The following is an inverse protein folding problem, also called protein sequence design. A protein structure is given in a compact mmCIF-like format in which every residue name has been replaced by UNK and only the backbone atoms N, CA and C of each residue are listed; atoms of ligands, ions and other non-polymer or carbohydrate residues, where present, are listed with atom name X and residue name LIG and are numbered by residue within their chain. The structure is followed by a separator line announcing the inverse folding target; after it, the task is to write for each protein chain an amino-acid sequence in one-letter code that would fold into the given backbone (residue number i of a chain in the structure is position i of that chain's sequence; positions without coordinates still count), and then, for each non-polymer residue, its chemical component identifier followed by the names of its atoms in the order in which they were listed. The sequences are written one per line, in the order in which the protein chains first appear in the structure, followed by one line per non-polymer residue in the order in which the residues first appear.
data_IF_615720426151
#
_entry.id   IF_615720426151
#
_cell.length_a   1.000
_cell.length_b   1.000
_cell.length_c   1.000
_cell.angle_alpha   90.00
_cell.angle_beta   90.00
_cell.angle_gamma   90.00
#
_symmetry.space_group_name_H-M   'P 1'
#
loop_
_entity.id
_entity.type
_entity.pdbx_description
1 polymer ?
#
# COMPACT_ATOMS: atom_id res chain seq x y z
N UNK A 1 7.08 27.26 -5.57
CA UNK A 1 5.67 26.94 -5.89
C UNK A 1 4.75 26.62 -4.81
N UNK A 2 3.48 26.68 -5.30
CA UNK A 2 2.38 27.08 -4.27
C UNK A 2 1.60 25.99 -3.86
N UNK A 3 2.12 25.39 -2.54
CA UNK A 3 1.26 24.23 -2.14
C UNK A 3 0.21 23.38 -2.30
N UNK A 4 -0.70 22.69 -2.93
CA UNK A 4 -1.71 22.27 -3.31
C UNK A 4 -2.44 21.09 -2.45
N UNK A 5 -3.44 21.19 -1.89
CA UNK A 5 -4.25 20.55 -1.05
C UNK A 5 -5.41 19.47 -1.38
N UNK A 6 -5.48 18.95 -0.90
CA UNK A 6 -6.82 17.86 -1.34
C UNK A 6 -7.89 18.74 -0.67
N UNK A 7 -8.06 19.55 0.44
CA UNK A 7 -9.25 20.56 0.45
C UNK A 7 -9.53 21.85 -0.47
N UNK A 8 -8.43 22.06 -1.34
CA UNK A 8 -8.50 23.02 -2.12
C UNK A 8 -9.27 22.27 -3.85
N UNK A 9 -8.63 21.33 -4.38
CA UNK A 9 -8.93 20.59 -5.42
C UNK A 9 -10.05 19.92 -5.47
N UNK A 10 -10.58 18.68 -4.73
CA UNK A 10 -11.18 18.17 -4.85
C UNK A 10 -12.98 18.74 -5.00
N UNK A 11 -12.93 19.35 -5.42
CA UNK A 11 -14.26 20.08 -5.40
C UNK A 11 -15.18 19.70 -6.75
N UNK A 12 -16.62 19.71 -6.76
CA UNK A 12 -17.53 19.83 -8.15
C UNK A 12 -18.53 20.89 -7.84
N UNK A 13 -18.85 21.17 -9.05
CA UNK A 13 -20.19 22.32 -9.39
C UNK A 13 -21.55 21.57 -9.17
N UNK A 14 -21.46 20.33 -9.10
CA UNK A 14 -22.91 19.64 -9.18
C UNK A 14 -22.91 19.85 -7.13
N UNK A 15 -24.06 20.15 -6.97
CA UNK A 15 -24.21 19.97 -5.11
C UNK A 15 -24.33 18.55 -4.74
N UNK A 16 -25.05 17.92 -5.77
CA UNK A 16 -24.88 16.16 -5.39
C UNK A 16 -23.50 15.17 -5.89
N UNK A 17 -22.56 15.78 -6.43
CA UNK A 17 -21.48 15.16 -7.06
C UNK A 17 -20.53 14.75 -5.96
N UNK A 18 -20.10 13.42 -5.86
CA UNK A 18 -19.32 13.19 -5.24
C UNK A 18 -17.81 12.50 -5.69
N UNK A 19 -17.97 12.98 -6.47
CA UNK A 19 -16.86 12.59 -7.84
C UNK A 19 -15.00 12.71 -7.25
N UNK A 20 -15.03 14.09 -6.69
CA UNK A 20 -13.64 14.71 -6.28
C UNK A 20 -13.21 13.76 -4.91
N UNK A 21 -14.36 13.64 -3.91
CA UNK A 21 -14.22 12.84 -2.62
C UNK A 21 -14.07 11.33 -3.25
N UNK A 22 -14.64 10.44 -4.05
CA UNK A 22 -14.63 9.12 -4.40
C UNK A 22 -13.40 9.04 -5.15
N UNK A 23 -12.66 10.54 -5.71
CA UNK A 23 -11.38 10.31 -6.02
C UNK A 23 -10.33 10.26 -5.01
N UNK A 24 -10.45 10.67 -4.32
CA UNK A 24 -9.65 10.72 -2.81
C UNK A 24 -9.56 9.26 -2.10
N UNK A 25 -10.69 8.57 -2.01
CA UNK A 25 -11.46 7.35 -1.53
C UNK A 25 -10.65 6.35 -2.21
N UNK A 26 -10.55 6.36 -3.50
CA UNK A 26 -10.36 5.51 -4.46
C UNK A 26 -8.49 5.45 -4.43
N UNK A 27 -8.17 6.54 -4.15
CA UNK A 27 -6.67 6.75 -3.72
C UNK A 27 -5.86 6.23 -3.04
N UNK A 28 -6.42 6.36 -1.41
CA UNK A 28 -6.29 5.99 -0.37
C UNK A 28 -6.04 4.79 -0.70
N UNK A 29 -7.27 4.29 -1.20
CA UNK A 29 -6.86 2.35 -0.83
C UNK A 29 -6.74 1.56 -1.74
N UNK A 30 -6.06 2.24 -3.05
CA UNK A 30 -5.00 1.62 -3.93
C UNK A 30 -3.81 2.07 -3.04
N UNK A 31 -3.71 2.74 -2.08
CA UNK A 31 -2.30 3.45 -1.45
C UNK A 31 -1.95 1.75 -0.47
N UNK A 32 -2.84 1.87 -0.07
CA UNK A 32 -2.99 0.75 1.51
C UNK A 32 -2.35 -0.68 0.86
N UNK A 33 -3.32 -1.22 -0.48
CA UNK A 33 -3.20 -1.99 -1.05
C UNK A 33 -1.64 -2.10 -1.66
N UNK A 34 -0.87 -1.75 -1.87
CA UNK A 34 0.50 -1.51 -2.73
C UNK A 34 1.62 -0.89 -1.41
N UNK A 35 1.11 -0.54 -0.11
CA UNK A 35 1.94 -0.28 1.01
C UNK A 35 1.95 -1.91 1.39
N UNK A 36 1.08 -2.44 1.62
CA UNK A 36 1.04 -4.07 1.96
C UNK A 36 1.80 -4.54 1.36
N UNK A 37 1.79 -4.95 0.13
CA UNK A 37 2.51 -5.80 -0.80
C UNK A 37 3.83 -5.23 -0.40
N UNK A 38 4.51 -4.05 -0.58
CA UNK A 38 5.89 -3.68 0.04
C UNK A 38 6.46 -3.73 0.87
N UNK A 39 5.52 -3.51 1.72
CA UNK A 39 5.77 -3.92 3.90
C UNK A 39 6.00 -5.33 3.49
N UNK A 40 4.86 -6.13 3.24
CA UNK A 40 5.50 -7.72 3.42
C UNK A 40 6.72 -8.31 2.69
N UNK A 41 7.10 -7.61 1.63
CA UNK A 41 8.15 -7.93 1.04
C UNK A 41 9.66 -7.58 1.58
N UNK A 42 9.43 -6.29 1.80
CA UNK A 42 10.83 -5.83 2.57
C UNK A 42 10.43 -6.86 4.26
N UNK A 43 9.41 -7.01 4.64
CA UNK A 43 9.64 -7.67 6.33
C UNK A 43 9.51 -9.14 5.98
N UNK A 44 9.78 -9.95 4.55
CA UNK A 44 10.14 -11.36 4.73
C UNK A 44 11.78 -11.13 4.96
N UNK A 45 12.77 -10.00 4.66
CA UNK A 45 13.74 -9.74 4.66
C UNK A 45 14.36 -9.48 5.73
N UNK A 46 13.39 -8.81 6.46
CA UNK A 46 13.64 -7.95 8.11
C UNK A 46 12.94 -8.34 8.96
N UNK A 47 13.67 -9.07 10.27
CA UNK A 47 12.76 -9.26 11.04
C UNK A 47 11.58 -8.30 11.92
N UNK A 48 10.35 -8.43 12.16
CA UNK A 48 9.30 -7.56 12.28
C UNK A 48 9.21 -6.62 12.69
N UNK A 49 8.91 -5.67 11.69
CA UNK A 49 8.18 -3.88 12.49
C UNK A 49 6.71 -4.03 12.22
N UNK A 50 6.04 -4.30 13.59
CA UNK A 50 5.04 -4.51 13.66
C UNK A 50 4.21 -2.88 13.91
N UNK A 51 3.63 -2.73 12.49
CA UNK A 51 2.67 -1.31 12.31
C UNK A 51 1.57 -1.34 12.65
N UNK A 52 1.26 -0.15 13.57
CA UNK A 52 -0.48 0.31 13.97
C UNK A 52 -1.38 -0.01 12.75
N UNK A 53 -1.73 -0.98 12.35
CA UNK A 53 -2.80 -1.17 10.87
C UNK A 53 -4.07 -1.14 11.71
N UNK A 54 -4.58 -1.76 13.01
CA UNK A 54 -5.66 -1.65 13.25
C UNK A 54 -6.37 -0.35 13.88
N UNK A 55 -5.16 0.69 14.01
CA UNK A 55 -5.95 1.95 14.60
C UNK A 55 -6.18 2.74 13.59
N UNK A 56 -5.27 2.77 12.04
CA UNK A 56 -5.61 3.48 11.33
C UNK A 56 -7.01 3.30 9.95
N UNK A 57 -7.05 2.02 10.57
CA UNK A 57 -8.30 1.39 9.30
C UNK A 57 -9.69 1.37 10.36
N UNK A 58 -9.46 1.76 11.40
CA UNK A 58 -11.04 2.18 12.50
C UNK A 58 -11.11 3.57 12.21
N UNK A 59 -10.48 4.82 12.38
CA UNK A 59 -10.62 6.05 11.85
C UNK A 59 -10.71 6.18 10.55
N UNK A 60 -10.19 5.86 9.34
CA UNK A 60 -10.15 6.17 8.23
C UNK A 60 -11.70 5.65 8.01
N UNK A 61 -12.48 4.44 8.24
CA UNK A 61 -13.97 4.01 7.90
C UNK A 61 -15.10 4.37 8.46
N UNK A 62 -14.50 4.97 9.91
CA UNK A 62 -15.41 6.32 10.70
C UNK A 62 -15.60 7.74 9.87
N UNK A 63 -14.56 8.59 9.74
CA UNK A 63 -14.58 9.41 8.69
C UNK A 63 -15.38 8.70 7.21
N UNK A 64 -14.88 7.50 6.71
CA UNK A 64 -15.46 7.60 5.09
C UNK A 64 -17.38 7.19 5.35
N UNK A 65 -17.67 6.28 6.71
CA UNK A 65 -19.00 6.39 7.16
C UNK A 65 -20.09 7.53 7.28
N UNK A 66 -19.21 8.47 8.18
CA UNK A 66 -20.12 9.73 8.06
C UNK A 66 -20.02 10.83 6.94
N UNK A 67 -19.34 10.49 5.97
CA UNK A 67 -19.61 11.37 4.91
C UNK A 67 -20.25 10.44 4.24
N UNK A 68 -19.94 9.40 3.83
CA UNK A 68 -21.92 8.92 3.08
C UNK A 68 -23.01 8.90 3.52
N UNK A 69 -23.17 8.90 5.11
CA UNK A 69 -23.99 9.35 5.51
C UNK A 69 -24.50 10.87 5.22
N UNK A 70 -23.45 11.66 5.64
CA UNK A 70 -23.77 13.35 4.69
C UNK A 70 -24.20 13.63 3.11
N UNK A 71 -23.23 12.74 2.41
CA UNK A 71 -24.08 12.93 1.18
C UNK A 71 -25.23 11.87 0.82
N UNK A 72 -25.64 10.90 1.39
CA UNK A 72 -26.96 10.75 0.99
C UNK A 72 -27.88 11.64 1.92
N UNK A 73 -27.86 12.20 2.99
CA UNK A 73 -28.66 13.21 3.55
C UNK A 73 -28.80 14.57 2.89
N UNK A 74 -28.05 14.42 2.29
CA UNK A 74 -27.41 16.00 0.90
C UNK A 74 -27.96 15.33 -0.16
N UNK A 75 -28.16 14.78 -0.98
CA UNK A 75 -28.84 14.20 -1.71
C UNK A 75 -30.43 13.87 -1.82
N UNK A 76 -30.82 13.34 -0.69
CA UNK A 76 -32.32 13.17 -0.09
C UNK A 76 -33.09 14.77 -0.08
N UNK A 77 -32.12 15.97 0.38
CA UNK A 77 -33.17 16.60 0.42
C UNK A 77 -32.78 17.50 -0.46
N UNK A 78 -31.73 17.41 -1.18
CA UNK A 78 -31.89 18.00 -2.90
C UNK A 78 -33.10 17.97 -3.68
N UNK A 79 -33.18 16.24 -3.79
CA UNK A 79 -34.50 16.02 -4.28
C UNK A 79 -35.53 16.38 -3.89
N UNK A 80 -35.71 16.55 -2.38
CA UNK A 80 -37.00 17.13 -1.49
C UNK A 80 -37.41 18.15 -2.44
N UNK A 81 -35.86 19.11 -1.81
CA UNK A 81 -36.84 20.77 -2.31
C UNK A 81 -36.53 21.03 -3.95
N UNK A 82 -36.34 20.12 -4.79
CA UNK A 82 -36.24 20.12 -6.29
C UNK A 82 -37.83 19.62 -6.75
N UNK A 83 -38.22 18.45 -5.69
CA UNK A 83 -39.64 18.67 -6.27
C UNK A 83 -41.07 19.45 -5.46
N UNK A 84 -40.22 20.14 -4.15
CA UNK A 84 -41.47 21.17 -3.91
C UNK A 84 -41.56 22.08 -4.50
N UNK A 85 -39.97 22.50 -5.46
CA UNK A 85 -40.05 24.04 -6.11
C UNK A 85 -41.06 23.97 -7.43
N UNK A 86 -40.56 21.63 -8.00
CA UNK A 86 -42.19 22.04 -9.20
C UNK A 86 -43.24 21.85 -8.45
N UNK A 87 -43.80 21.79 -7.06
CA UNK A 87 -45.21 21.54 -6.97
C UNK A 87 -45.32 23.13 -6.66
N UNK A 88 -44.75 24.01 -6.44
CA UNK A 88 -44.76 25.47 -5.80
C UNK A 88 -45.45 26.36 -7.34
N UNK A 89 -44.40 25.93 -8.04
CA UNK A 89 -44.59 26.40 -9.57
C UNK A 89 -46.00 26.23 -10.11
N UNK A 90 -45.80 24.80 -10.25
CA UNK A 90 -47.75 23.97 -10.27
C UNK A 90 -48.27 24.84 -10.21
N UNK A 91 -48.54 25.31 -8.31
CA UNK A 91 -49.64 25.74 -7.91
C UNK A 91 -50.05 27.13 -8.00
N UNK A 92 -48.75 27.74 -8.38
CA UNK A 92 -49.05 29.46 -9.33
C UNK A 92 -49.41 29.40 -9.96
N UNK A 93 -49.22 28.66 -11.16
CA UNK A 93 -49.88 28.18 -12.48
C UNK A 93 -51.39 28.03 -12.03
N UNK A 94 -51.65 27.10 -11.55
CA UNK A 94 -53.28 26.78 -10.77
C UNK A 94 -54.01 28.07 -10.21
N UNK A 95 -53.12 28.40 -9.73
CA UNK A 95 -53.99 30.02 -9.41
C UNK A 95 -53.70 31.38 -10.25
N UNK A 96 -53.37 31.38 -11.51
CA UNK A 96 -53.13 32.37 -12.12
C UNK A 96 -54.45 32.13 -13.11
N UNK A 97 -54.49 30.12 -13.57
CA UNK A 97 -55.71 30.01 -14.22
C UNK A 97 -56.93 30.14 -13.61
N UNK A 98 -57.09 30.43 -11.96
CA UNK A 98 -58.22 30.45 -11.62
C UNK A 98 -58.52 31.79 -11.53
N UNK A 99 -57.81 32.40 -11.67
CA UNK A 99 -57.91 34.27 -11.42
C UNK A 99 -58.12 34.77 -12.84
N UNK A 100 -57.65 34.18 -13.93
CA UNK A 100 -57.60 34.38 -15.35
C UNK A 100 -59.40 33.91 -15.88
N UNK A 101 -59.79 32.30 -14.92
CA UNK A 101 -61.01 32.34 -15.09
C UNK A 101 -62.29 33.13 -14.33
N UNK A 102 -62.39 33.40 -13.19
CA UNK A 102 -62.83 34.70 -12.75
C UNK A 102 -63.05 36.17 -13.14
N UNK A 103 -61.97 36.56 -13.77
CA UNK A 103 -61.63 37.72 -14.64
C UNK A 103 -63.02 37.91 -16.32
N UNK A 104 -62.28 36.29 -16.83
CA UNK A 104 -63.43 35.98 -17.76
C UNK A 104 -64.44 36.30 -18.10
N UNK A 105 -65.12 35.60 -16.72
CA UNK A 105 -66.58 35.52 -16.43
C UNK A 105 -66.93 36.37 -15.47
N UNK A 106 -66.25 37.51 -15.14
CA UNK A 106 -66.65 38.46 -14.21
C UNK A 106 -68.25 39.15 -14.54
N UNK A 107 -68.72 39.36 -16.37
CA UNK A 107 -69.69 39.70 -16.42
C UNK A 107 -70.92 38.95 -17.03
N UNK A 108 -70.72 37.86 -17.11
CA UNK A 108 -71.08 36.67 -17.89
C UNK A 108 -71.90 36.22 -17.26
N UNK A 109 -71.61 35.57 -16.22
CA UNK A 109 -71.41 34.81 -14.73
C UNK A 109 -73.21 34.85 -14.01
N UNK A 110 -74.05 34.06 -13.64
CA UNK A 110 -75.02 34.24 -12.38
C UNK A 110 -74.11 34.10 -10.81
N UNK A 111 -74.75 35.45 -10.11
CA UNK A 111 -74.18 35.62 -9.03
C UNK A 111 -73.88 34.41 -8.06
N UNK A 112 -74.12 32.93 -8.37
CA UNK A 112 -74.20 31.76 -7.57
C UNK A 112 -73.41 31.42 -8.25
N UNK A 113 -72.55 31.51 -9.52
CA UNK A 113 -71.53 30.92 -10.21
C UNK A 113 -70.49 31.90 -9.92
N UNK A 114 -70.62 32.80 -9.89
CA UNK A 114 -69.11 34.18 -9.18
C UNK A 114 -69.09 33.74 -8.15
N UNK A 115 -69.80 33.36 -7.11
CA UNK A 115 -69.49 32.92 -5.62
C UNK A 115 -68.39 31.78 -5.64
N UNK A 116 -68.96 30.71 -6.77
CA UNK A 116 -67.73 29.55 -6.86
C UNK A 116 -66.77 30.18 -7.05
N UNK A 117 -66.60 30.70 -8.25
CA UNK A 117 -65.66 30.90 -8.91
C UNK A 117 -64.22 31.74 -7.97
N UNK A 118 -64.94 32.93 -7.20
CA UNK A 118 -64.30 33.10 -5.77
C UNK A 118 -63.88 32.18 -5.26
N UNK A 119 -64.35 31.70 -4.88
CA UNK A 119 -64.19 30.47 -3.42
C UNK A 119 -63.31 29.85 -4.47
N UNK A 120 -63.26 28.95 -5.35
CA UNK A 120 -61.93 28.13 -6.06
C UNK A 120 -60.81 29.26 -6.25
N UNK A 121 -60.66 30.34 -6.73
CA UNK A 121 -59.84 31.20 -6.79
C UNK A 121 -58.91 31.86 -4.65
N UNK A 122 -59.66 31.93 -4.02
CA UNK A 122 -59.59 31.96 -2.75
C UNK A 122 -58.54 30.44 -2.04
N UNK A 123 -59.24 29.04 -2.57
CA UNK A 123 -58.79 28.03 -2.22
C UNK A 123 -57.60 28.11 -2.75
N UNK A 124 -57.26 28.04 -4.73
CA UNK A 124 -55.66 28.03 -5.26
C UNK A 124 -54.63 29.31 -4.59
N UNK A 125 -55.15 30.04 -4.73
CA UNK A 125 -54.25 31.21 -3.78
C UNK A 125 -53.69 30.68 -2.20
N UNK A 126 -54.17 29.86 -1.74
CA UNK A 126 -53.80 29.73 0.22
C UNK A 126 -53.02 28.24 -0.57
N UNK A 127 -53.68 27.56 -1.29
CA UNK A 127 -52.53 26.24 -1.82
C UNK A 127 -51.08 26.42 -2.37
N UNK A 128 -51.43 27.53 -3.14
CA UNK A 128 -49.88 28.64 -3.82
C UNK A 128 -49.32 28.74 -2.65
N UNK A 129 -49.94 29.15 -1.80
CA UNK A 129 -49.10 30.54 -0.63
C UNK A 129 -48.55 29.08 1.07
N UNK A 130 -49.33 28.20 0.96
CA UNK A 130 -48.28 26.79 1.65
C UNK A 130 -47.69 26.17 0.66
N UNK A 131 -47.46 26.04 -0.49
CA UNK A 131 -46.46 24.91 -0.96
C UNK A 131 -45.44 26.34 -1.74
N UNK A 132 -45.17 27.42 -1.30
CA UNK A 132 -44.56 28.49 -1.36
C UNK A 132 -43.65 28.45 0.13
N UNK A 133 -44.78 28.51 1.21
CA UNK A 133 -43.72 28.64 2.64
C UNK A 133 -43.01 27.00 2.65
N UNK A 134 -43.85 25.79 2.42
CA UNK A 134 -42.82 24.69 2.10
C UNK A 134 -42.00 24.82 1.40
N UNK A 135 -41.77 25.44 0.19
CA UNK A 135 -40.44 25.54 -0.88
C UNK A 135 -39.45 25.70 -0.01
N UNK A 136 -39.85 27.70 0.59
CA UNK A 136 -38.89 28.06 1.29
C UNK A 136 -37.98 27.53 2.37
N UNK A 137 -38.88 26.86 2.93
CA UNK A 137 -38.39 26.24 4.09
C UNK A 137 -37.40 24.87 3.82
N UNK A 138 -37.81 23.81 2.41
CA UNK A 138 -36.72 23.13 1.74
C UNK A 138 -35.22 23.89 1.19
N UNK A 139 -35.72 25.01 0.70
CA UNK A 139 -34.16 25.65 0.15
C UNK A 139 -33.66 26.16 1.69
N UNK A 140 -33.80 26.42 2.56
CA UNK A 140 -33.36 26.92 4.09
C UNK A 140 -32.30 25.54 4.76
N UNK A 141 -33.48 24.95 4.76
CA UNK A 141 -32.69 23.65 5.20
C UNK A 141 -31.72 22.84 4.21
N UNK A 142 -31.69 22.97 3.01
CA UNK A 142 -30.82 22.87 2.38
C UNK A 142 -29.77 23.51 1.81
N UNK A 143 -29.10 24.33 2.51
CA UNK A 143 -28.55 25.51 2.59
C UNK A 143 -27.90 25.24 3.73
N UNK A 144 -28.83 24.99 5.09
CA UNK A 144 -27.80 24.48 6.41
C UNK A 144 -27.26 23.00 5.96
N UNK A 145 -27.54 22.06 5.70
CA UNK A 145 -27.11 20.48 5.14
C UNK A 145 -25.80 20.79 4.05
N UNK A 146 -26.09 21.94 2.95
CA UNK A 146 -24.80 22.29 2.26
C UNK A 146 -23.46 22.88 3.06
N UNK A 147 -23.51 24.10 4.24
CA UNK A 147 -22.77 24.47 5.14
C UNK A 147 -21.80 23.47 5.86
N UNK A 148 -23.15 22.26 6.69
CA UNK A 148 -22.28 21.49 7.08
C UNK A 148 -21.62 20.64 6.22
N UNK A 149 -22.25 19.79 4.95
CA UNK A 149 -21.29 19.25 4.19
C UNK A 149 -19.85 19.75 4.08
N UNK A 150 -19.89 21.29 3.63
CA UNK A 150 -18.58 21.88 3.25
C UNK A 150 -17.65 21.52 4.30
N UNK A 151 -18.13 22.12 5.57
CA UNK A 151 -17.00 22.32 6.17
C UNK A 151 -16.64 20.66 7.00
N UNK A 152 -17.07 19.42 6.97
CA UNK A 152 -16.75 18.33 7.08
C UNK A 152 -16.26 18.12 5.87
N UNK A 153 -16.40 18.36 4.42
CA UNK A 153 -15.08 17.87 3.72
C UNK A 153 -13.96 18.26 3.66
N UNK A 154 -14.10 19.60 4.19
CA UNK A 154 -12.85 20.30 4.13
C UNK A 154 -11.84 19.55 5.45
N UNK A 155 -13.19 19.06 6.67
CA UNK A 155 -12.15 18.16 7.50
C UNK A 155 -11.49 16.82 7.28
N UNK A 156 -12.62 16.33 6.47
CA UNK A 156 -11.90 15.05 5.82
C UNK A 156 -11.15 14.95 4.86
N UNK A 157 -10.90 16.16 3.90
CA UNK A 157 -10.09 16.31 3.00
C UNK A 157 -8.06 16.59 3.88
N UNK A 158 -8.80 16.94 4.96
CA UNK A 158 -7.05 17.25 6.11
C UNK A 158 -6.87 16.27 6.39
N UNK A 159 -7.82 15.20 7.01
CA UNK A 159 -7.72 13.81 7.61
C UNK A 159 -6.91 12.89 6.43
N UNK A 160 -7.33 12.95 5.12
CA UNK A 160 -7.04 12.30 4.52
C UNK A 160 -5.56 12.49 3.73
N UNK A 161 -5.54 13.81 3.83
CA UNK A 161 -3.69 14.65 3.32
C UNK A 161 -3.10 13.92 4.34
N UNK A 162 -3.78 13.93 5.60
CA UNK A 162 -2.79 13.91 6.58
C UNK A 162 -2.50 12.20 6.71
N UNK A 163 -3.01 11.28 6.59
CA UNK A 163 -3.24 10.05 6.69
C UNK A 163 -1.80 9.48 4.97
N UNK A 164 -2.48 10.17 4.22
CA UNK A 164 -1.37 9.95 2.65
C UNK A 164 -0.12 10.09 3.17
N UNK A 165 0.57 11.62 3.16
CA UNK A 165 1.90 12.21 3.95
C UNK A 165 2.06 11.10 4.84
N UNK A 166 1.38 10.34 6.01
CA UNK A 166 2.39 9.23 6.79
C UNK A 166 2.28 8.36 6.02
N UNK A 167 1.65 7.87 4.95
CA UNK A 167 1.97 6.81 4.55
C UNK A 167 3.25 6.42 3.24
N UNK A 168 2.99 7.82 3.00
CA UNK A 168 4.18 8.03 1.71
C UNK A 168 5.38 8.12 2.67
N UNK A 169 5.83 8.74 3.36
CA UNK A 169 6.54 9.10 4.57
C UNK A 169 7.30 7.78 5.26
N UNK A 170 6.59 6.76 5.69
CA UNK A 170 6.45 5.49 6.00
C UNK A 170 7.23 4.59 5.33
N UNK A 171 6.57 4.38 3.98
CA UNK A 171 6.91 3.89 2.75
C UNK A 171 8.68 3.89 2.39
N UNK A 172 8.58 5.04 2.12
CA UNK A 172 10.69 6.09 1.73
C UNK A 172 11.07 5.29 2.63
N UNK A 173 10.86 5.30 3.90
CA UNK A 173 11.82 4.93 4.92
C UNK A 173 11.72 3.57 5.14
N UNK A 174 10.64 2.85 5.14
CA UNK A 174 10.76 1.33 4.96
C UNK A 174 12.03 1.02 4.00
N UNK A 175 11.57 1.08 2.55
CA UNK A 175 12.55 1.14 1.25
C UNK A 175 13.67 1.42 1.15
N UNK A 176 14.15 2.63 1.67
CA UNK A 176 15.28 3.36 2.04
C UNK A 176 16.32 2.28 3.07
N UNK A 177 15.58 1.77 4.56
CA UNK A 177 16.29 0.60 4.98
C UNK A 177 16.51 -0.51 4.87
N UNK A 178 15.25 -1.04 3.88
CA UNK A 178 15.99 -2.42 3.11
C UNK A 178 17.28 -2.21 2.19
N UNK A 179 17.10 -1.27 1.12
CA UNK A 179 17.68 -1.41 0.24
C UNK A 179 19.21 -0.85 1.18
N UNK A 180 19.49 -0.29 2.33
CA UNK A 180 21.01 0.02 3.19
C UNK A 180 21.30 -1.45 3.44
N UNK A 181 19.87 -2.22 3.60
CA UNK A 181 20.66 -3.46 4.86
C UNK A 181 21.01 -4.93 3.53
N UNK A 182 20.59 -4.46 2.18
CA UNK A 182 20.76 -5.25 0.95
C UNK A 182 22.37 -4.97 0.73
N UNK A 183 22.72 -3.34 1.08
CA UNK A 183 23.61 -3.02 0.39
C UNK A 183 25.10 -3.19 1.54
N UNK A 184 24.42 -3.32 2.99
CA UNK A 184 25.55 -4.18 4.14
C UNK A 184 25.67 -5.30 3.68
N UNK A 185 25.18 -6.15 3.39
CA UNK A 185 24.84 -7.60 3.13
C UNK A 185 25.98 -7.89 2.02
N UNK A 186 26.11 -7.27 0.86
CA UNK A 186 26.91 -7.01 0.25
C UNK A 186 28.66 -7.18 0.44
N UNK A 187 28.59 -6.16 1.31
CA UNK A 187 29.96 -5.64 1.92
C UNK A 187 30.55 -6.90 2.73
N UNK A 188 29.15 -7.31 3.88
CA UNK A 188 29.70 -7.80 4.39
C UNK A 188 30.10 -9.66 3.51
N UNK A 189 29.82 -9.92 2.52
CA UNK A 189 29.83 -10.80 1.45
C UNK A 189 30.99 -10.52 1.07
N UNK A 190 31.03 -9.27 0.37
CA UNK A 190 32.44 -9.20 0.19
C UNK A 190 33.90 -9.36 0.65
N UNK A 191 33.69 -8.91 2.15
CA UNK A 191 34.48 -9.13 2.95
C UNK A 191 34.57 -10.88 3.43
N UNK A 192 33.85 -11.61 3.63
CA UNK A 192 34.15 -13.15 3.59
C UNK A 192 34.79 -13.74 2.43
N UNK A 193 34.62 -13.09 1.51
CA UNK A 193 35.38 -13.71 0.32
C UNK A 193 36.55 -13.35 -0.02
N UNK A 194 37.04 -12.39 0.25
CA UNK A 194 38.55 -11.50 0.81
C UNK A 194 39.19 -12.49 1.64
N UNK A 195 38.51 -12.63 2.79
CA UNK A 195 39.25 -13.53 3.27
C UNK A 195 39.24 -15.18 3.61
N UNK A 196 38.67 -15.75 2.22
CA UNK A 196 38.78 -16.73 1.93
C UNK A 196 39.81 -16.73 0.83
N UNK A 197 40.03 -15.44 -0.03
CA UNK A 197 40.93 -15.60 -0.93
C UNK A 197 42.31 -15.25 -0.55
N UNK A 198 42.75 -14.32 0.41
CA UNK A 198 44.01 -14.19 1.30
C UNK A 198 44.36 -15.80 1.89
N UNK A 199 43.32 -16.77 2.40
CA UNK A 199 43.60 -17.80 2.94
C UNK A 199 44.35 -18.56 1.95
N UNK A 200 44.16 -18.43 0.69
CA UNK A 200 44.47 -19.19 -0.54
C UNK A 200 45.60 -18.89 -0.67
N UNK A 201 45.93 -17.59 -0.82
CA UNK A 201 47.40 -16.98 -0.76
C UNK A 201 48.71 -17.61 0.12
N UNK A 202 48.37 -17.87 0.85
CA UNK A 202 48.98 -18.55 1.94
C UNK A 202 49.42 -20.14 1.54
N UNK A 203 48.72 -20.51 0.11
CA UNK A 203 48.88 -21.98 -0.06
C UNK A 203 50.27 -21.97 -0.70
N UNK A 204 51.26 -22.54 0.13
CA UNK A 204 52.79 -23.00 -0.57
C UNK A 204 52.75 -24.81 -1.02
N UNK A 205 52.61 -24.75 -2.51
CA UNK A 205 52.52 -25.83 -3.27
C UNK A 205 53.90 -26.63 -2.56
N UNK A 206 54.99 -25.94 -2.56
CA UNK A 206 56.41 -26.97 -2.21
C UNK A 206 56.46 -27.31 -1.05
N UNK A 207 56.26 -26.13 0.05
CA UNK A 207 55.81 -27.07 1.59
C UNK A 207 54.77 -27.80 1.88
N UNK A 208 53.84 -28.10 1.13
CA UNK A 208 52.79 -28.91 0.86
C UNK A 208 53.35 -30.70 0.66
N UNK A 209 53.90 -30.22 -0.69
CA UNK A 209 55.27 -31.40 -1.17
C UNK A 209 56.25 -32.02 -0.55
N UNK A 210 56.68 -31.00 -0.07
CA UNK A 210 58.28 -31.34 1.18
C UNK A 210 57.22 -32.18 2.12
N UNK A 211 56.48 -31.43 3.41
CA UNK A 211 55.87 -32.33 3.88
C UNK A 211 55.32 -33.38 4.13
N UNK A 212 54.54 -33.60 2.68
CA UNK A 212 53.92 -35.02 2.34
C UNK A 212 55.29 -35.88 2.25
N UNK A 213 56.59 -35.48 1.53
CA UNK A 213 57.81 -35.91 1.20
C UNK A 213 58.67 -36.75 2.72
N UNK A 214 58.70 -35.76 3.22
CA UNK A 214 59.15 -35.64 4.71
C UNK A 214 58.38 -36.70 5.93
N UNK A 215 56.69 -36.47 5.44
CA UNK A 215 56.21 -37.99 6.16
C UNK A 215 56.10 -38.99 5.46
N UNK A 216 56.44 -39.08 4.22
CA UNK A 216 56.11 -40.40 3.84
C UNK A 216 57.69 -41.41 2.83
N UNK A 217 58.35 -40.59 2.87
CA UNK A 217 59.90 -41.11 1.73
C UNK A 217 60.12 -42.14 2.38
N UNK A 218 60.72 -43.19 1.80
CA UNK A 218 60.72 -44.68 2.17
C UNK A 218 62.19 -45.27 2.05
N UNK A 219 63.03 -44.03 1.48
CA UNK A 219 64.34 -44.51 1.44
C UNK A 219 64.54 -43.27 0.18
N UNK A 220 66.26 -42.76 0.46
CA UNK A 220 66.69 -41.93 -0.48
C UNK A 220 67.37 -42.28 -1.47
N UNK A 221 67.91 -43.56 -1.27
CA UNK A 221 68.70 -44.54 -2.55
C UNK A 221 67.77 -45.80 -2.85
N UNK A 222 67.97 -45.77 -4.13
CA UNK A 222 67.72 -46.80 -5.48
C UNK A 222 68.37 -47.87 -4.72
N UNK A 223 67.72 -49.22 -4.67
CA UNK A 223 68.04 -50.58 -4.56
C UNK A 223 69.31 -50.82 -5.29
N UNK A 224 70.11 -51.12 -4.41
CA UNK A 224 71.62 -51.69 -4.66
C UNK A 224 71.52 -53.10 -5.99
N UNK A 225 72.73 -52.73 -7.05
CA UNK A 225 72.68 -53.68 -7.71
C UNK A 225 72.83 -55.04 -7.35
N UNK A 226 71.81 -56.28 -7.73
CA UNK A 226 72.44 -57.43 -7.13
C UNK A 226 73.94 -58.13 -7.60
N UNK A 227 74.83 -58.52 -6.56
CA UNK A 227 76.16 -59.29 -6.51
C UNK A 227 75.93 -60.58 -7.02
N UNK A 228 76.48 -61.39 -8.00
CA UNK A 228 77.07 -63.08 -7.97
C UNK A 228 77.50 -63.42 -6.64
N UNK A 229 76.80 -64.59 -6.11
CA UNK A 229 76.59 -65.18 -4.74
C UNK A 229 77.43 -66.68 -5.22
N UNK A 230 78.27 -67.03 -4.68
CA UNK A 230 78.72 -68.03 -4.99
C UNK A 230 78.31 -69.63 -3.39
N UNK A 231 77.35 -70.44 -4.40
CA UNK A 231 76.81 -71.05 -3.10
C UNK A 231 77.92 -71.91 -2.22
N UNK A 232 79.19 -71.77 -2.29
CA UNK A 232 80.08 -72.33 -1.35
C UNK A 232 80.40 -71.39 -0.03
N UNK A 233 80.18 -70.14 -0.52
CA UNK A 233 80.59 -68.65 0.79
C UNK A 233 79.39 -68.30 1.43
N UNK A 234 79.69 -68.45 2.51
CA UNK A 234 78.71 -68.64 3.45
C UNK A 234 78.00 -67.01 4.13
N UNK A 235 78.46 -66.50 3.23
CA UNK A 235 77.53 -65.00 3.65
C UNK A 235 76.28 -64.18 2.94
N UNK A 236 75.47 -64.55 4.36
CA UNK A 236 73.95 -63.71 3.31
C UNK A 236 73.15 -62.55 4.68
N UNK A 237 73.24 -61.59 3.24
CA UNK A 237 72.56 -60.58 4.28
C UNK A 237 71.39 -60.68 4.07
N UNK A 238 70.37 -59.90 5.06
CA UNK A 238 68.52 -60.99 5.15
C UNK A 238 67.82 -59.24 4.43
N UNK A 239 67.11 -59.59 3.85
CA UNK A 239 66.06 -57.99 3.36
C UNK A 239 64.97 -57.82 4.52
N UNK A 240 65.23 -56.05 3.67
CA UNK A 240 63.98 -55.06 4.86
C UNK A 240 62.95 -55.13 4.02
N UNK A 241 61.71 -55.05 4.82
CA UNK A 241 60.46 -54.93 4.01
C UNK A 241 59.55 -53.96 4.85
N UNK A 242 59.13 -53.02 4.47
CA UNK A 242 57.94 -51.87 4.46
C UNK A 242 56.49 -51.96 4.47
N UNK A 243 55.88 -51.90 4.74
CA UNK A 243 54.28 -52.07 4.99
C UNK A 243 53.76 -50.23 4.44
N UNK A 244 52.94 -50.16 3.42
CA UNK A 244 52.39 -49.19 3.45
C UNK A 244 51.11 -48.65 3.67
N UNK A 245 50.90 -47.37 4.17
CA UNK A 245 49.79 -47.18 4.94
C UNK A 245 48.88 -45.90 4.10
N UNK A 246 47.77 -45.91 3.99
CA UNK A 246 46.86 -44.79 3.44
C UNK A 246 47.28 -43.44 3.19
N UNK A 247 47.12 -42.35 3.14
CA UNK A 247 46.65 -41.32 3.38
C UNK A 247 45.51 -40.63 2.62
N UNK A 248 45.07 -39.47 3.67
CA UNK A 248 43.74 -38.27 3.32
C UNK A 248 44.41 -37.12 3.44
N UNK A 249 43.58 -36.52 2.35
CA UNK A 249 44.10 -35.48 1.35
C UNK A 249 43.64 -33.90 2.42
N UNK A 250 44.43 -32.89 2.04
CA UNK A 250 44.25 -31.75 3.17
C UNK A 250 43.46 -30.83 2.38
N UNK A 251 43.67 -30.89 1.16
CA UNK A 251 42.87 -29.95 -0.05
C UNK A 251 41.57 -30.53 -0.36
N UNK A 252 41.18 -31.50 0.32
CA UNK A 252 39.79 -31.62 0.34
C UNK A 252 38.96 -31.24 1.85
N UNK A 253 39.90 -30.97 2.69
CA UNK A 253 39.58 -30.72 3.91
C UNK A 253 38.74 -29.46 3.64
N UNK A 254 39.95 -28.41 3.05
CA UNK A 254 39.64 -26.98 2.54
C UNK A 254 38.35 -26.55 1.84
N UNK A 255 38.18 -27.37 0.76
CA UNK A 255 37.11 -27.59 0.33
C UNK A 255 35.57 -27.72 1.11
N UNK A 256 35.29 -29.00 1.61
CA UNK A 256 34.86 -29.59 2.69
C UNK A 256 34.04 -28.07 3.70
N UNK A 257 34.70 -27.04 4.42
CA UNK A 257 34.92 -26.44 4.96
C UNK A 257 34.22 -25.12 4.13
N UNK A 258 34.68 -24.57 3.11
CA UNK A 258 34.13 -24.15 2.32
C UNK A 258 32.72 -23.91 2.09
N UNK A 259 32.53 -25.12 1.57
CA UNK A 259 31.00 -25.76 1.30
C UNK A 259 30.20 -26.01 2.65
N UNK A 260 30.74 -26.53 3.18
CA UNK A 260 30.16 -26.18 5.15
C UNK A 260 29.33 -24.90 5.48
N UNK A 261 30.13 -23.66 5.10
CA UNK A 261 29.70 -21.80 5.53
C UNK A 261 28.58 -21.88 4.45
N UNK A 262 28.79 -22.24 3.00
CA UNK A 262 27.93 -21.57 2.13
C UNK A 262 26.59 -21.51 2.22
N UNK A 263 26.29 -22.88 3.24
CA UNK A 263 24.66 -23.44 3.64
C UNK A 263 24.36 -22.68 4.43
N UNK A 264 25.05 -21.79 5.31
CA UNK A 264 24.07 -20.71 6.42
C UNK A 264 24.22 -19.49 6.45
N UNK A 265 24.59 -19.49 4.66
CA UNK A 265 23.76 -17.71 3.88
C UNK A 265 22.50 -18.09 3.67
#
# INVERSE_FOLDING_TARGET
MRELHFKDNFWNTEIISTVGYDSIIQHLNDGKRTSTVITTYCSLTLLPLTLDVLTFGCVFFQVEQHMDALHKQKAAQYKKTADAKKTYEQKCRDKEEAEQNMNRNATTSSSKQQEKLYAKTQQAKQTAEEADRIYSHNVSLLGKLREEWLNEHVKACEFFEKQEVERISTLRNVVWTHLNHLSQQCVTSDELYEEVRKSLEQCNIQEDIEHFINLRRTGDKPPASVPYENFYNNQRSAPTRSLPTAVYHLIIRLFDFICKYDHQL
#
